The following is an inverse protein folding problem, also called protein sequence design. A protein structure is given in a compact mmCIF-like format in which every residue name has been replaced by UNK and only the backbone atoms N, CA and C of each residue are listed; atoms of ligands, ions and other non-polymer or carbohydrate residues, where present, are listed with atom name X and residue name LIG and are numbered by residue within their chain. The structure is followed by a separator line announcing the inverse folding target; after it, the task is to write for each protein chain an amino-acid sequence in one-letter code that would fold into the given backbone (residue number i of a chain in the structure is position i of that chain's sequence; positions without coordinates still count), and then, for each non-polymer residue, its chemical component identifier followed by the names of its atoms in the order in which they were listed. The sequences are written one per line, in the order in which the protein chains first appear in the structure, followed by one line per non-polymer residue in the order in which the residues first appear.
data_IF_840653544416
#
_entry.id   IF_840653544416
#
_cell.length_a   1.000
_cell.length_b   1.000
_cell.length_c   1.000
_cell.angle_alpha   90.00
_cell.angle_beta   90.00
_cell.angle_gamma   90.00
#
_symmetry.space_group_name_H-M   'P 1'
#
loop_
_entity.id
_entity.type
_entity.pdbx_description
1 polymer ?
#
# COMPACT_ATOMS: atom_id res chain seq x y z
N UNK A 1 3.00 -4.58 -5.40
CA UNK A 1 2.20 -4.32 -5.08
C UNK A 1 1.17 -5.72 -5.35
N UNK A 2 0.37 -5.95 -4.43
CA UNK A 2 -0.20 -7.47 -3.69
C UNK A 2 -1.51 -6.69 -3.61
N UNK A 3 -2.44 -8.04 -3.36
CA UNK A 3 -3.52 -7.78 -2.78
C UNK A 3 -3.57 -8.85 -1.27
N UNK A 4 -5.01 -8.19 -0.72
CA UNK A 4 -5.26 -9.12 0.64
C UNK A 4 -7.18 -9.53 0.40
N UNK A 5 -7.16 -10.36 1.49
CA UNK A 5 -8.53 -11.09 1.82
C UNK A 5 -9.42 -9.81 2.55
N UNK A 6 -10.71 -9.57 2.40
CA UNK A 6 -11.72 -8.67 3.22
C UNK A 6 -11.32 -9.49 4.68
N UNK A 7 -10.88 -10.73 4.82
CA UNK A 7 -10.96 -11.20 5.69
C UNK A 7 -10.29 -12.53 5.75
N UNK A 8 -10.01 -13.03 7.19
CA UNK A 8 -9.00 -14.37 7.25
C UNK A 8 -10.00 -15.08 7.25
N UNK A 9 -10.00 -16.60 6.65
CA UNK A 9 -10.43 -17.69 6.48
C UNK A 9 -10.76 -18.27 7.90
N UNK A 10 -9.81 -17.82 8.62
CA UNK A 10 -9.88 -18.93 10.04
C UNK A 10 -9.91 -17.76 11.04
N UNK A 11 -10.91 -16.71 11.01
CA UNK A 11 -10.85 -15.56 11.95
C UNK A 11 -12.29 -14.78 10.86
N UNK A 12 -13.02 -14.04 11.93
CA UNK A 12 -14.23 -13.51 11.88
C UNK A 12 -14.25 -11.81 11.63
N UNK A 13 -12.35 -11.61 11.87
CA UNK A 13 -12.02 -10.49 12.20
C UNK A 13 -11.94 -9.72 10.29
N UNK A 14 -12.68 -8.69 10.84
CA UNK A 14 -12.97 -7.86 9.36
C UNK A 14 -11.53 -7.04 9.02
N UNK A 15 -11.70 -6.55 7.96
CA UNK A 15 -9.93 -5.94 7.47
C UNK A 15 -10.89 -4.46 6.80
N UNK A 16 -10.73 -3.55 7.33
CA UNK A 16 -11.42 -2.38 6.98
C UNK A 16 -10.98 -1.86 6.02
N UNK A 17 -9.56 -1.77 5.94
CA UNK A 17 -8.70 -0.97 4.67
C UNK A 17 -8.98 -1.13 3.54
N UNK A 18 -8.96 -0.16 2.46
CA UNK A 18 -8.86 -0.34 1.46
C UNK A 18 -8.03 -0.40 0.30
N UNK A 19 -6.51 -0.33 1.02
CA UNK A 19 -5.22 -0.17 0.62
C UNK A 19 -4.78 0.37 1.66
N UNK A 20 -3.64 -0.56 1.47
CA UNK A 20 -2.55 -0.45 2.95
C UNK A 20 -0.78 -0.26 2.53
N UNK A 21 -0.20 0.39 3.04
CA UNK A 21 1.16 1.24 2.69
C UNK A 21 1.98 0.15 3.89
N UNK A 22 3.11 -0.82 3.47
CA UNK A 22 3.69 -1.44 4.19
C UNK A 22 5.04 -1.00 4.18
N UNK A 23 5.71 -0.89 5.47
CA UNK A 23 7.28 -0.23 5.18
C UNK A 23 7.69 -1.14 6.89
N UNK A 24 9.15 -1.23 6.85
CA UNK A 24 9.91 -1.68 8.03
C UNK A 24 10.66 -0.05 8.84
N UNK A 25 11.50 0.16 7.97
CA UNK A 25 11.90 1.30 9.04
C UNK A 25 12.31 2.41 7.95
N UNK A 26 12.12 2.56 6.91
CA UNK A 26 12.28 3.77 5.73
C UNK A 26 10.84 4.11 5.46
N UNK A 27 10.18 5.09 6.12
CA UNK A 27 8.54 4.76 6.09
C UNK A 27 8.46 6.68 5.00
N UNK A 28 9.67 6.83 4.67
CA UNK A 28 9.41 8.58 3.82
C UNK A 28 8.22 8.42 2.75
N UNK A 29 8.34 7.46 1.76
CA UNK A 29 7.14 7.47 0.73
C UNK A 29 5.66 6.48 1.22
N UNK A 30 5.90 5.81 2.45
CA UNK A 30 4.96 5.32 2.51
C UNK A 30 3.82 6.68 3.13
N UNK A 31 4.65 7.64 4.32
CA UNK A 31 3.79 8.54 5.01
C UNK A 31 3.15 9.25 3.94
N UNK A 32 3.76 10.20 2.33
CA UNK A 32 3.23 10.24 1.46
C UNK A 32 2.12 9.69 0.68
N UNK A 33 2.28 8.45 0.50
CA UNK A 33 1.23 7.46 -0.41
C UNK A 33 0.20 7.52 1.02
N UNK A 34 0.40 7.63 2.13
CA UNK A 34 -0.99 7.26 2.94
C UNK A 34 -1.88 8.54 3.07
N UNK A 35 -1.12 10.16 2.89
CA UNK A 35 -1.94 11.29 3.02
C UNK A 35 -2.47 11.17 1.85
N UNK A 36 -2.09 10.63 0.64
CA UNK A 36 -2.62 11.08 -0.52
C UNK A 36 -3.31 10.30 -0.74
N UNK A 37 -3.43 8.93 -0.29
CA UNK A 37 -4.78 7.91 -0.70
C UNK A 37 -5.82 8.50 0.80
N UNK A 38 -5.52 8.83 1.87
CA UNK A 38 -6.38 9.26 3.19
C UNK A 38 -7.34 10.97 2.15
N UNK A 39 -6.67 11.49 1.52
CA UNK A 39 -7.49 12.72 0.45
C UNK A 39 -8.17 12.35 -0.36
N UNK A 40 -8.27 10.67 -1.31
CA UNK A 40 -9.17 10.37 -1.95
C UNK A 40 -10.70 9.82 -1.16
N UNK A 41 -10.71 10.09 0.38
CA UNK A 41 -11.32 9.33 1.22
C UNK A 41 -11.46 7.82 1.51
N UNK A 42 -10.09 7.37 1.01
CA UNK A 42 -10.12 5.58 1.17
C UNK A 42 -9.46 5.20 2.91
N UNK A 43 -10.13 4.18 3.25
CA UNK A 43 -8.97 3.80 4.31
C UNK A 43 -8.20 3.11 4.62
N UNK A 44 -7.02 3.62 4.68
CA UNK A 44 -5.99 3.40 4.56
C UNK A 44 -5.03 2.30 5.51
N UNK A 45 -4.38 1.28 5.75
CA UNK A 45 -3.72 0.63 6.78
C UNK A 45 -2.30 1.34 6.59
N UNK A 46 -1.85 1.29 7.69
CA UNK A 46 -0.87 2.08 8.10
C UNK A 46 -0.10 0.86 8.51
N UNK A 47 0.90 0.17 7.91
CA UNK A 47 1.55 -1.69 8.29
C UNK A 47 0.25 -2.82 8.86
N UNK A 48 -1.04 -2.17 7.92
CA UNK A 48 -2.18 -3.44 8.41
C UNK A 48 -2.41 -3.54 7.26
N UNK A 49 -3.12 -4.83 7.34
CA UNK A 49 -2.94 -5.92 8.17
C UNK A 49 -1.84 -6.65 8.56
N UNK A 50 -0.46 -6.26 7.77
CA UNK A 50 0.35 -6.93 8.02
C UNK A 50 1.59 -5.72 7.70
N UNK A 51 2.80 -6.19 8.37
CA UNK A 51 3.66 -5.06 8.44
C UNK A 51 5.29 -5.29 7.30
N UNK A 52 5.53 -4.33 6.90
CA UNK A 52 6.44 -4.80 5.98
C UNK A 52 7.56 -5.12 6.65
N UNK A 53 7.66 -4.74 7.86
CA UNK A 53 9.22 -5.72 8.88
C UNK A 53 9.06 -7.35 8.63
N UNK A 54 7.64 -7.90 8.43
CA UNK A 54 7.18 -9.12 8.53
C UNK A 54 7.32 -10.03 6.95
N UNK A 55 6.87 -9.07 6.37
CA UNK A 55 6.42 -9.75 4.90
C UNK A 55 7.15 -8.79 3.77
N UNK A 56 7.94 -7.95 3.96
CA UNK A 56 8.23 -6.91 2.66
C UNK A 56 9.62 -7.10 2.26
N UNK A 57 10.25 -8.65 2.17
CA UNK A 57 11.58 -9.08 2.02
C UNK A 57 12.42 -8.23 1.22
N UNK A 58 12.12 -8.46 0.00
CA UNK A 58 12.25 -7.89 -1.26
C UNK A 58 12.61 -6.19 -1.59
N UNK A 59 11.66 -5.86 -0.54
CA UNK A 59 11.59 -3.94 -0.79
C UNK A 59 13.14 -4.01 0.58
N UNK A 60 13.34 -4.84 1.84
CA UNK A 60 14.01 -5.00 2.53
C UNK A 60 15.35 -4.77 2.08
N UNK A 61 15.73 -5.70 0.81
CA UNK A 61 16.82 -5.85 -0.04
C UNK A 61 17.26 -5.34 -0.85
N UNK A 62 16.78 -4.53 -1.47
CA UNK A 62 16.90 -3.89 -2.81
C UNK A 62 16.75 -2.26 -2.93
N UNK A 63 16.03 -1.71 -1.55
CA UNK A 63 15.46 -0.35 -1.40
C UNK A 63 16.20 -0.08 0.26
N UNK A 64 15.71 -0.62 1.50
CA UNK A 64 16.34 -0.10 2.17
C UNK A 64 17.85 -0.30 2.72
N UNK A 65 18.04 -1.73 2.57
CA UNK A 65 19.66 -1.60 2.70
C UNK A 65 20.48 -0.88 1.96
N UNK A 66 19.79 -0.36 0.42
CA UNK A 66 20.37 0.73 -0.31
C UNK A 66 20.34 2.09 0.12
N UNK A 67 19.27 2.82 1.18
CA UNK A 67 18.61 4.14 1.59
C UNK A 67 17.67 4.22 0.42
N UNK A 68 16.89 3.68 -0.38
CA UNK A 68 16.36 3.92 -1.73
C UNK A 68 14.56 4.37 -1.00
N UNK A 69 14.19 5.31 -0.84
CA UNK A 69 12.73 5.18 -1.13
C UNK A 69 11.89 4.17 -1.72
N UNK A 70 10.64 3.75 -1.29
CA UNK A 70 10.07 2.87 -1.86
C UNK A 70 8.61 3.06 -1.43
N UNK A 71 7.93 2.48 -2.81
CA UNK A 71 6.18 2.02 -2.09
C UNK A 71 5.92 0.76 -2.20
N UNK A 72 5.45 0.15 -1.16
CA UNK A 72 4.80 -0.81 -0.70
C UNK A 72 3.46 -1.33 -0.55
N UNK A 73 2.52 -1.54 -1.35
CA UNK A 73 1.07 -1.49 -1.66
C UNK A 73 0.70 -2.94 -1.40
N UNK A 74 -0.74 -2.77 -1.25
CA UNK A 74 -1.52 -3.96 -1.03
C UNK A 74 -3.13 -3.15 -0.94
N UNK A 75 -3.77 -4.04 -1.90
CA UNK A 75 -4.79 -3.75 -2.30
C UNK A 75 -5.87 -4.36 -1.81
N UNK A 76 -7.09 -4.12 -1.27
CA UNK A 76 -8.35 -5.44 -0.73
C UNK A 76 -8.68 -5.88 -1.87
N UNK A 77 -8.90 -7.35 -2.14
CA UNK A 77 -9.16 -8.44 -3.23
C UNK A 77 -10.55 -7.69 -3.87
N UNK A 78 -11.34 -7.51 -3.18
CA UNK A 78 -12.54 -7.32 -3.44
C UNK A 78 -13.31 -5.77 -3.85
N UNK A 79 -11.88 -5.16 -4.03
CA UNK A 79 -11.81 -3.68 -4.85
C UNK A 79 -11.59 -3.63 -6.12
N UNK A 80 -10.92 -4.97 -6.70
CA UNK A 80 -10.07 -5.31 -8.31
C UNK A 80 -10.56 -6.23 -9.25
N UNK A 81 -11.96 -6.51 -8.60
CA UNK A 81 -12.28 -7.56 -9.38
C UNK A 81 -13.09 -7.22 -10.84
N UNK A 82 -13.36 -6.30 -11.07
CA UNK A 82 -13.30 -6.04 -12.67
C UNK A 82 -12.65 -5.35 -13.30
N UNK A 83 -12.77 -5.21 -14.52
CA UNK A 83 -11.87 -4.76 -15.33
C UNK A 83 -11.88 -3.03 -15.32
N UNK A 84 -13.42 -2.31 -14.59
CA UNK A 84 -13.25 -1.43 -14.44
C UNK A 84 -12.55 -0.72 -13.18
N UNK A 85 -12.60 -1.64 -11.99
CA UNK A 85 -12.15 -1.20 -10.74
C UNK A 85 -10.54 -1.74 -10.85
N UNK A 86 -9.99 -2.12 -10.91
CA UNK A 86 -8.69 -2.43 -11.88
C UNK A 86 -8.09 -0.95 -12.39
N UNK A 87 -8.66 -0.84 -13.86
CA UNK A 87 -8.53 0.56 -14.26
C UNK A 87 -8.06 1.83 -13.62
N UNK A 88 -8.87 1.55 -12.82
CA UNK A 88 -9.22 3.05 -11.63
C UNK A 88 -7.99 2.72 -10.41
N UNK A 89 -8.43 1.82 -9.97
CA UNK A 89 -7.54 1.50 -8.91
C UNK A 89 -5.64 1.82 -9.52
N UNK A 90 -5.03 1.34 -10.95
CA UNK A 90 -4.27 1.65 -11.45
C UNK A 90 -3.95 3.33 -11.91
N UNK A 91 -4.98 3.75 -12.10
CA UNK A 91 -4.83 5.21 -12.48
C UNK A 91 -4.83 6.26 -10.91
N UNK A 92 -5.18 5.81 -9.97
CA UNK A 92 -5.20 6.23 -8.89
C UNK A 92 -3.77 6.17 -7.89
N UNK A 93 -3.06 4.79 -8.40
CA UNK A 93 -1.59 4.50 -7.70
C UNK A 93 -0.30 4.96 -8.54
N UNK A 94 -0.73 5.25 -10.17
CA UNK A 94 0.19 6.48 -10.75
C UNK A 94 0.14 7.19 -10.66
N UNK A 95 -0.92 7.80 -10.25
CA UNK A 95 -0.92 9.34 -9.31
C UNK A 95 0.03 9.65 -8.31
N UNK A 96 -1.04 8.89 -7.37
CA UNK A 96 0.27 9.16 -5.66
C UNK A 96 1.67 8.59 -6.27
N UNK A 97 1.50 7.98 -7.00
CA UNK A 97 3.47 7.48 -6.94
C UNK A 97 4.04 8.66 -7.55
N UNK A 98 3.97 8.95 -8.46
CA UNK A 98 4.03 10.60 -9.07
C UNK A 98 4.26 11.54 -7.94
N UNK A 99 3.17 11.78 -6.75
CA UNK A 99 3.14 13.01 -6.27
C UNK A 99 4.27 12.32 -5.24
N UNK A 100 4.54 11.31 -4.91
CA UNK A 100 5.32 10.78 -3.87
C UNK A 100 7.24 10.77 -4.24
N UNK A 101 7.05 10.75 -5.79
CA UNK A 101 8.19 10.99 -6.21
C UNK A 101 8.52 12.65 -6.09
N UNK A 102 7.78 13.23 -6.68
CA UNK A 102 8.06 14.81 -6.50
C UNK A 102 8.49 15.59 -5.18
N UNK A 103 7.31 14.85 -4.40
CA UNK A 103 7.95 14.98 -2.65
C UNK A 103 8.86 14.98 -2.19
N UNK A 104 9.48 13.72 -3.10
CA UNK A 104 10.88 13.20 -2.04
C UNK A 104 12.17 13.78 -2.86
N UNK A 105 11.93 14.73 -3.78
CA UNK A 105 13.05 15.21 -4.60
C UNK A 105 13.75 16.76 -3.94
#
# INVERSE_FOLDING_TARGET
LHSFTPSLATSDEERPWEVALLYNTDDRAARHAIRLFNEQRLIVGDNQPYSGKELNATMNRHAEAHGRAYIALEIRQDLITTRAEQSRWAAMITDVANRVALALD
#
